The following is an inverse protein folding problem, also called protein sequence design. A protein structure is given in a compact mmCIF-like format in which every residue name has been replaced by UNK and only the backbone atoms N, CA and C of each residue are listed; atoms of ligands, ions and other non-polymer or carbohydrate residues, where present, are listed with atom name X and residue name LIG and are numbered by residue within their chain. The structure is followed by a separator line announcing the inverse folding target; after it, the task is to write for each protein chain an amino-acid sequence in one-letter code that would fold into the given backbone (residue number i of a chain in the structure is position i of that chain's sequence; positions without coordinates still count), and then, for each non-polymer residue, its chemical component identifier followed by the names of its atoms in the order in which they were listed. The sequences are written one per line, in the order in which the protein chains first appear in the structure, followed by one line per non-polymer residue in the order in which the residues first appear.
data_IF_218000594728
#
_entry.id   IF_218000594728
#
_cell.length_a   1.000
_cell.length_b   1.000
_cell.length_c   1.000
_cell.angle_alpha   90.00
_cell.angle_beta   90.00
_cell.angle_gamma   90.00
#
_symmetry.space_group_name_H-M   'P 1'
#
loop_
_entity.id
_entity.type
_entity.pdbx_description
1 polymer ?
#
# COMPACT_ATOMS: atom_id res chain seq x y z
N UNK A 1 2.17 -18.92 38.48
CA UNK A 1 3.54 -18.16 38.27
C UNK A 1 5.18 -19.19 37.37
N UNK A 2 4.74 -20.59 37.87
CA UNK A 2 5.41 -21.48 37.14
C UNK A 2 5.40 -21.20 35.62
N UNK A 3 4.25 -21.06 34.90
CA UNK A 3 3.83 -21.05 33.45
C UNK A 3 4.42 -19.56 33.23
N UNK A 4 4.54 -18.89 33.69
CA UNK A 4 4.87 -17.31 33.51
C UNK A 4 6.20 -17.45 33.56
N UNK A 5 6.63 -18.00 34.42
CA UNK A 5 8.43 -17.86 34.41
C UNK A 5 8.72 -18.70 33.72
N UNK A 6 8.35 -20.23 33.37
CA UNK A 6 8.76 -20.74 32.18
C UNK A 6 8.70 -20.01 30.84
N UNK A 7 7.62 -19.50 30.26
CA UNK A 7 7.16 -18.73 29.56
C UNK A 7 8.17 -17.32 28.91
N UNK A 8 8.63 -17.28 30.04
CA UNK A 8 9.60 -15.86 29.95
C UNK A 8 11.09 -16.31 29.46
N UNK A 9 11.54 -17.70 30.39
CA UNK A 9 12.93 -17.90 30.06
C UNK A 9 13.09 -19.10 28.64
N UNK A 10 11.65 -19.52 28.66
CA UNK A 10 11.34 -19.86 27.23
C UNK A 10 11.67 -19.05 25.84
N UNK A 11 11.19 -17.75 26.30
CA UNK A 11 10.30 -16.70 24.83
C UNK A 11 9.37 -17.14 24.35
N UNK A 12 7.82 -17.44 25.05
CA UNK A 12 7.13 -18.65 24.78
C UNK A 12 5.90 -17.55 24.56
N UNK A 13 5.93 -16.99 23.45
CA UNK A 13 4.62 -15.75 22.89
C UNK A 13 3.23 -16.09 23.47
N UNK A 14 3.09 -17.50 22.95
CA UNK A 14 1.59 -18.34 23.19
C UNK A 14 1.28 -19.01 24.42
N UNK A 15 2.27 -18.82 25.75
CA UNK A 15 1.75 -18.71 27.20
C UNK A 15 1.43 -17.12 27.51
N UNK A 16 1.76 -16.20 27.40
CA UNK A 16 2.98 -14.82 27.59
C UNK A 16 2.74 -13.80 26.30
N UNK A 17 1.70 -13.63 26.33
CA UNK A 17 1.66 -12.49 25.20
C UNK A 17 2.16 -11.34 25.17
N UNK A 18 2.39 -10.89 24.46
CA UNK A 18 3.51 -9.48 24.77
C UNK A 18 2.97 -8.46 25.39
N UNK A 19 1.63 -8.01 24.96
CA UNK A 19 0.72 -7.11 26.22
C UNK A 19 0.68 -7.31 27.44
N UNK A 20 0.53 -9.20 27.84
CA UNK A 20 0.24 -9.39 29.27
C UNK A 20 1.90 -8.78 29.92
N UNK A 21 2.94 -9.59 28.80
CA UNK A 21 4.39 -9.00 29.33
C UNK A 21 4.77 -7.81 29.31
N UNK A 22 4.58 -6.84 28.68
CA UNK A 22 4.23 -5.23 29.20
C UNK A 22 4.03 -4.76 29.96
N UNK A 23 2.98 -4.91 30.59
CA UNK A 23 1.94 -4.61 31.42
C UNK A 23 2.41 -5.39 32.91
N UNK A 24 3.20 -6.67 32.81
CA UNK A 24 3.88 -7.45 33.97
C UNK A 24 4.96 -6.62 34.02
N UNK A 25 5.71 -5.69 33.22
CA UNK A 25 7.10 -5.19 33.31
C UNK A 25 7.22 -3.90 33.86
N UNK A 26 5.88 -2.98 33.30
CA UNK A 26 5.24 -1.91 33.98
C UNK A 26 4.78 -1.89 35.48
N UNK A 27 3.98 -2.69 35.82
CA UNK A 27 3.70 -2.84 36.90
C UNK A 27 4.65 -4.16 38.02
N UNK A 28 5.82 -4.15 37.75
CA UNK A 28 6.76 -4.55 38.31
C UNK A 28 6.74 -4.11 39.70
N UNK A 29 7.55 -4.54 41.02
CA UNK A 29 7.41 -3.88 41.78
C UNK A 29 9.17 -3.17 41.80
N UNK A 30 9.48 -2.02 42.62
CA UNK A 30 10.78 -1.78 42.35
C UNK A 30 11.08 -1.84 43.61
N UNK A 31 12.65 -1.83 43.90
CA UNK A 31 13.04 -2.20 44.85
C UNK A 31 12.93 -1.62 45.90
N UNK A 32 12.25 -0.21 46.50
CA UNK A 32 11.75 -0.15 48.00
C UNK A 32 10.64 -0.76 48.31
N UNK A 33 9.42 -1.38 47.59
CA UNK A 33 8.54 -1.95 47.53
C UNK A 33 8.86 -3.65 47.68
N UNK A 34 10.32 -4.05 47.07
CA UNK A 34 10.42 -5.47 47.21
C UNK A 34 11.26 -5.65 48.19
N UNK A 35 12.15 -4.36 49.04
CA UNK A 35 12.48 -4.55 50.27
C UNK A 35 11.62 -4.82 51.90
N UNK A 36 10.40 -4.15 51.29
CA UNK A 36 9.28 -4.17 52.38
C UNK A 36 8.53 -5.35 52.22
N UNK A 37 8.27 -6.24 50.83
CA UNK A 37 8.00 -7.53 50.77
C UNK A 37 8.89 -8.53 51.58
N UNK A 38 10.12 -8.46 51.03
CA UNK A 38 11.07 -9.40 51.47
C UNK A 38 10.75 -9.60 53.51
N UNK A 39 10.79 -8.22 54.38
CA UNK A 39 11.03 -8.53 55.15
C UNK A 39 9.55 -9.27 55.84
N UNK A 40 8.79 -9.76 54.86
CA UNK A 40 7.69 -10.59 55.92
C UNK A 40 8.15 -11.74 55.47
N UNK A 41 8.82 -12.12 54.47
CA UNK A 41 9.31 -13.33 53.93
C UNK A 41 10.36 -14.08 55.10
N UNK A 42 11.07 -12.96 55.85
CA UNK A 42 12.24 -12.93 56.50
C UNK A 42 11.98 -13.33 57.72
N UNK A 43 10.74 -13.10 58.47
CA UNK A 43 10.15 -12.11 60.02
C UNK A 43 9.33 -14.06 60.21
N UNK A 44 8.52 -14.25 59.63
CA UNK A 44 7.50 -15.62 60.45
C UNK A 44 6.75 -16.14 59.66
N UNK A 45 6.83 -17.19 59.15
CA UNK A 45 5.23 -17.70 58.55
C UNK A 45 3.80 -17.60 58.86
N UNK A 46 3.41 -16.85 59.54
CA UNK A 46 2.32 -16.16 60.13
C UNK A 46 2.31 -14.58 59.46
N UNK A 47 3.28 -14.10 59.41
CA UNK A 47 3.47 -12.51 58.86
C UNK A 47 3.41 -12.66 57.47
N UNK A 48 3.46 -14.18 56.51
CA UNK A 48 3.75 -14.48 55.28
C UNK A 48 1.84 -14.24 55.33
N UNK A 49 1.14 -15.06 55.76
CA UNK A 49 -0.45 -14.71 56.11
C UNK A 49 -0.50 -13.66 55.83
N UNK A 50 -0.23 -12.32 56.21
CA UNK A 50 -0.43 -11.14 56.28
C UNK A 50 -0.22 -10.23 54.74
N UNK A 51 0.53 -10.81 53.37
CA UNK A 51 0.71 -10.39 52.53
C UNK A 51 -0.45 -10.73 51.69
N UNK A 52 -1.02 -9.84 50.70
CA UNK A 52 -2.29 -10.62 49.79
C UNK A 52 -1.61 -11.17 48.30
N UNK A 53 -2.55 -11.40 47.64
CA UNK A 53 -2.28 -12.15 46.22
C UNK A 53 -1.13 -10.98 45.25
N UNK A 54 -1.64 -9.51 45.48
CA UNK A 54 -0.72 -9.22 44.92
C UNK A 54 0.38 -8.73 45.08
N UNK A 55 1.16 -8.84 46.26
CA UNK A 55 2.11 -8.78 47.12
C UNK A 55 3.01 -9.72 46.65
N UNK A 56 2.43 -11.18 47.12
CA UNK A 56 3.15 -12.53 47.01
C UNK A 56 3.25 -13.27 45.69
N UNK A 57 2.37 -12.19 44.44
CA UNK A 57 3.24 -12.35 43.04
C UNK A 57 4.14 -11.70 42.87
N UNK A 58 3.97 -10.66 43.39
CA UNK A 58 5.08 -9.18 43.07
C UNK A 58 6.44 -9.89 43.64
N UNK A 59 6.58 -10.87 44.29
CA UNK A 59 7.74 -11.32 45.48
C UNK A 59 8.12 -12.44 44.13
N UNK A 60 7.43 -13.30 43.65
CA UNK A 60 7.44 -14.82 43.05
C UNK A 60 7.86 -14.02 41.72
N UNK A 61 7.10 -12.58 41.12
CA UNK A 61 7.80 -12.19 39.88
C UNK A 61 9.27 -11.52 39.99
N UNK A 62 9.92 -11.42 41.16
CA UNK A 62 11.11 -10.37 41.25
C UNK A 62 12.25 -11.78 41.64
N UNK A 63 11.31 -12.71 41.48
CA UNK A 63 12.47 -14.47 41.79
C UNK A 63 13.06 -14.39 40.46
N UNK A 64 12.24 -14.21 39.69
CA UNK A 64 12.93 -14.27 38.30
C UNK A 64 14.41 -13.48 37.52
N UNK A 65 15.30 -14.14 37.72
CA UNK A 65 16.81 -13.68 37.57
C UNK A 65 16.46 -12.63 35.85
N UNK A 66 17.15 -11.23 36.55
CA UNK A 66 17.27 -10.30 35.08
C UNK A 66 15.47 -10.89 34.59
N UNK A 67 14.58 -10.00 35.52
CA UNK A 67 13.10 -10.36 34.97
C UNK A 67 12.81 -9.20 33.81
N UNK A 68 13.56 -7.76 34.31
CA UNK A 68 13.30 -6.77 33.77
C UNK A 68 13.79 -6.82 32.28
N UNK A 69 15.16 -6.79 32.60
CA UNK A 69 15.64 -7.49 31.14
C UNK A 69 15.63 -7.93 30.46
N UNK A 70 15.25 -8.98 30.63
CA UNK A 70 14.42 -10.22 29.87
C UNK A 70 13.10 -9.84 29.10
N UNK A 71 12.68 -9.27 29.68
CA UNK A 71 11.50 -8.62 29.47
C UNK A 71 11.13 -7.95 28.51
N UNK A 72 12.03 -6.43 28.69
CA UNK A 72 12.71 -5.82 27.92
C UNK A 72 13.52 -6.19 26.28
N UNK A 73 13.96 -7.21 26.42
CA UNK A 73 14.37 -7.95 25.38
C UNK A 73 13.40 -8.66 24.43
N UNK A 74 12.08 -9.14 25.24
CA UNK A 74 11.63 -9.98 24.48
C UNK A 74 10.63 -8.67 24.03
N UNK A 75 10.17 -7.96 24.75
CA UNK A 75 9.07 -6.61 23.91
C UNK A 75 9.54 -6.06 23.20
N UNK A 76 10.96 -5.80 22.87
CA UNK A 76 12.13 -4.97 22.21
C UNK A 76 11.75 -5.75 20.43
N UNK A 77 12.00 -6.99 20.89
CA UNK A 77 11.45 -7.69 19.37
C UNK A 77 10.29 -7.50 18.73
N UNK A 78 9.34 -7.41 19.23
CA UNK A 78 8.02 -6.76 18.20
C UNK A 78 7.90 -5.14 18.22
N UNK A 79 9.00 -4.32 19.24
CA UNK A 79 9.18 -2.85 18.76
C UNK A 79 9.87 -2.45 17.53
N UNK A 80 10.71 -3.60 17.73
CA UNK A 80 11.89 -3.64 16.34
C UNK A 80 10.89 -4.43 14.97
N UNK A 81 10.33 -5.00 15.18
CA UNK A 81 9.80 -5.33 14.07
C UNK A 81 8.08 -4.60 13.22
N UNK A 82 7.95 -3.97 14.25
CA UNK A 82 6.34 -2.72 13.94
C UNK A 82 7.64 -1.91 13.67
N UNK A 83 8.23 -1.47 14.04
CA UNK A 83 9.10 -0.13 13.31
C UNK A 83 10.31 -0.36 11.80
N UNK A 84 10.39 -1.65 12.18
CA UNK A 84 11.23 -1.64 10.40
C UNK A 84 10.25 -1.74 9.62
N UNK A 85 9.18 -2.22 10.23
CA UNK A 85 8.49 -2.41 8.54
C UNK A 85 7.14 -1.37 8.30
N UNK A 86 6.90 -0.43 9.40
CA UNK A 86 6.55 1.04 9.27
C UNK A 86 7.38 1.53 8.54
N UNK A 87 8.72 1.28 8.96
CA UNK A 87 9.73 1.98 7.81
C UNK A 87 9.97 1.37 6.54
N UNK A 88 10.05 0.66 6.21
CA UNK A 88 10.37 -0.17 4.75
C UNK A 88 8.91 0.14 4.23
N UNK A 89 7.53 0.56 4.30
CA UNK A 89 6.34 0.80 3.71
C UNK A 89 6.33 2.19 3.73
N UNK A 90 7.09 3.22 4.28
CA UNK A 90 7.59 4.23 3.38
C UNK A 90 8.61 4.63 3.15
N UNK A 91 9.52 3.85 2.44
CA UNK A 91 10.54 3.68 1.40
C UNK A 91 9.92 3.55 0.63
N UNK A 92 9.04 2.10 0.13
CA UNK A 92 8.72 1.54 -0.75
C UNK A 92 7.66 2.57 -1.74
N UNK A 93 6.94 3.18 -0.77
CA UNK A 93 5.85 3.83 -1.31
C UNK A 93 6.46 4.83 -2.44
N UNK A 94 7.28 5.24 -1.45
CA UNK A 94 8.07 6.94 -2.15
C UNK A 94 8.69 6.08 -3.58
N UNK A 95 9.75 4.66 -3.50
CA UNK A 95 10.14 4.38 -4.13
C UNK A 95 9.48 3.58 -5.77
N UNK A 96 8.46 3.20 -5.27
CA UNK A 96 7.07 3.03 -6.30
C UNK A 96 6.51 3.69 -7.16
N UNK A 97 6.68 4.71 -6.33
CA UNK A 97 5.83 6.26 -6.89
C UNK A 97 6.71 6.83 -8.10
N UNK A 98 8.04 6.67 -7.45
CA UNK A 98 9.07 7.43 -8.27
C UNK A 98 9.28 6.54 -9.29
N UNK A 99 9.48 5.84 -9.35
CA UNK A 99 10.28 4.57 -10.49
C UNK A 99 9.05 4.91 -11.64
N UNK A 100 7.52 4.30 -10.73
CA UNK A 100 6.23 5.12 -11.82
C UNK A 100 5.95 5.83 -12.95
N UNK A 101 6.57 6.79 -12.25
CA UNK A 101 6.98 8.54 -13.24
C UNK A 101 7.92 8.23 -13.75
N UNK A 102 9.02 7.50 -13.67
CA UNK A 102 9.69 6.93 -14.88
C UNK A 102 9.76 6.31 -15.24
N UNK A 103 9.19 5.72 -15.31
CA UNK A 103 9.20 3.90 -16.46
C UNK A 103 7.94 3.48 -16.83
N UNK A 104 6.46 4.25 -16.56
CA UNK A 104 5.70 3.73 -17.17
C UNK A 104 5.39 4.41 -18.41
N UNK A 105 4.64 3.73 -19.89
CA UNK A 105 4.81 4.29 -20.80
C UNK A 105 3.88 5.07 -20.58
N UNK A 106 2.80 4.84 -20.29
CA UNK A 106 1.35 5.13 -20.14
C UNK A 106 1.05 6.89 -19.39
N UNK A 107 2.18 7.21 -18.90
CA UNK A 107 2.53 8.52 -17.89
C UNK A 107 3.39 9.21 -18.94
N UNK A 108 4.46 9.03 -19.86
CA UNK A 108 4.71 9.45 -20.88
C UNK A 108 3.79 9.85 -22.03
N UNK A 109 2.81 8.96 -22.07
CA UNK A 109 1.86 9.05 -23.22
C UNK A 109 0.91 10.27 -22.94
N UNK A 110 0.11 10.53 -21.63
CA UNK A 110 -0.56 11.23 -21.29
C UNK A 110 0.31 12.48 -21.10
N UNK A 111 1.23 12.67 -20.89
CA UNK A 111 2.24 13.82 -20.62
C UNK A 111 2.70 14.38 -22.12
N UNK A 112 2.85 13.53 -23.34
CA UNK A 112 3.09 14.46 -24.39
C UNK A 112 1.42 14.80 -25.33
N UNK A 113 0.52 13.82 -25.00
CA UNK A 113 -1.04 14.39 -25.42
C UNK A 113 -1.32 16.03 -24.71
N UNK A 114 -0.79 15.96 -23.93
CA UNK A 114 -1.00 17.35 -23.18
C UNK A 114 -0.11 18.20 -23.82
N UNK A 115 0.64 17.74 -24.06
CA UNK A 115 1.82 19.12 -24.48
C UNK A 115 1.56 19.44 -26.03
N UNK A 116 0.76 18.11 -26.93
CA UNK A 116 0.50 18.27 -28.29
C UNK A 116 -1.13 19.30 -28.61
N UNK A 117 -1.99 19.11 -27.21
CA UNK A 117 -3.17 19.86 -27.07
C UNK A 117 -2.62 21.12 -26.85
N UNK A 118 -1.57 21.44 -25.50
CA UNK A 118 -1.29 22.53 -25.41
C UNK A 118 -0.72 23.42 -26.66
N UNK A 119 -0.12 22.77 -27.56
CA UNK A 119 0.66 23.33 -28.87
C UNK A 119 -0.53 23.50 -29.99
N UNK A 120 -1.57 22.47 -29.80
CA UNK A 120 -2.73 22.89 -30.58
C UNK A 120 -3.53 24.02 -30.35
N UNK A 121 -3.95 24.26 -29.32
CA UNK A 121 -4.50 25.43 -29.15
C UNK A 121 -4.01 26.39 -28.64
N UNK A 122 -2.98 26.71 -28.76
CA UNK A 122 -2.00 27.53 -28.75
C UNK A 122 -1.10 28.26 -30.48
N UNK A 123 -2.03 27.40 -31.36
CA UNK A 123 -1.25 27.50 -32.54
C UNK A 123 -1.70 28.73 -33.32
N UNK A 124 -0.25 29.52 -33.68
CA UNK A 124 -0.89 30.39 -34.37
C UNK A 124 -0.36 31.69 -33.41
N UNK A 125 -0.10 31.28 -32.35
CA UNK A 125 0.46 32.15 -31.07
C UNK A 125 2.05 32.67 -31.40
N UNK A 126 2.57 33.74 -31.12
CA UNK A 126 4.22 33.50 -31.68
C UNK A 126 4.93 33.60 -30.44
N UNK A 127 4.46 33.62 -29.31
CA UNK A 127 5.25 33.33 -28.16
C UNK A 127 5.14 32.26 -27.31
N UNK A 128 3.71 31.27 -27.94
CA UNK A 128 3.43 30.25 -26.61
C UNK A 128 3.05 29.39 -28.07
N UNK A 129 3.01 29.39 -29.20
CA UNK A 129 2.69 29.06 -30.35
C UNK A 129 3.28 27.26 -30.58
N UNK A 130 4.74 27.24 -30.14
CA UNK A 130 5.19 25.71 -30.15
C UNK A 130 6.34 25.65 -28.92
N UNK A 131 6.21 25.03 -28.50
CA UNK A 131 6.25 24.58 -26.89
C UNK A 131 7.07 23.00 -26.97
N UNK A 132 8.60 22.24 -26.32
CA UNK A 132 9.09 21.60 -26.46
C UNK A 132 8.91 21.03 -25.08
N UNK A 133 8.90 21.50 -24.26
CA UNK A 133 7.77 21.02 -22.78
C UNK A 133 7.24 22.12 -21.93
N UNK A 134 6.84 21.55 -20.99
CA UNK A 134 6.23 22.31 -19.47
C UNK A 134 6.07 21.95 -18.45
N UNK A 135 6.07 22.70 -17.37
CA UNK A 135 6.44 22.49 -15.96
C UNK A 135 5.17 21.60 -15.62
N UNK A 136 5.21 20.60 -14.91
CA UNK A 136 3.91 19.49 -14.22
C UNK A 136 3.24 20.10 -13.14
N UNK A 137 3.31 21.39 -12.65
CA UNK A 137 2.54 22.73 -11.99
C UNK A 137 1.43 22.82 -12.57
N UNK A 138 1.24 22.80 -14.37
CA UNK A 138 -0.03 22.92 -15.01
C UNK A 138 -0.81 21.71 -14.62
N UNK A 139 -0.22 20.51 -14.27
CA UNK A 139 -1.26 19.25 -14.51
C UNK A 139 -2.38 19.34 -13.53
N UNK A 140 -2.22 19.89 -12.02
CA UNK A 140 -3.29 20.34 -11.16
C UNK A 140 -4.20 21.32 -11.84
N UNK A 141 -3.94 22.22 -12.33
CA UNK A 141 -4.73 23.56 -13.19
C UNK A 141 -4.92 22.81 -14.63
N UNK A 142 -5.08 21.67 -15.36
CA UNK A 142 -5.78 21.60 -16.35
C UNK A 142 -7.32 21.06 -16.48
N UNK A 143 -8.11 21.00 -15.43
CA UNK A 143 -9.50 21.51 -15.01
C UNK A 143 -9.70 22.38 -15.32
N UNK A 144 -9.19 24.09 -15.06
CA UNK A 144 -9.24 25.12 -14.99
C UNK A 144 -9.77 25.55 -16.47
N UNK A 145 -8.67 24.61 -17.60
CA UNK A 145 -9.55 24.95 -19.04
C UNK A 145 -10.69 24.50 -19.29
N UNK A 146 -11.54 25.17 -19.75
CA UNK A 146 -12.79 24.96 -19.72
C UNK A 146 -13.08 24.89 -21.62
N UNK A 147 -14.13 24.00 -22.18
CA UNK A 147 -14.63 24.47 -23.35
C UNK A 147 -15.66 25.93 -23.56
N UNK A 148 -15.89 26.55 -24.45
CA UNK A 148 -16.82 27.61 -24.50
C UNK A 148 -18.11 27.40 -23.53
N UNK A 149 -18.65 25.89 -23.75
CA UNK A 149 -19.92 26.09 -23.25
C UNK A 149 -19.71 25.61 -21.70
N UNK A 150 -18.42 25.44 -21.21
CA UNK A 150 -18.10 24.95 -19.81
C UNK A 150 -18.95 23.20 -19.41
N UNK A 151 -19.14 22.68 -20.72
CA UNK A 151 -19.01 21.50 -20.47
C UNK A 151 -18.65 20.35 -20.57
N UNK A 152 -17.35 20.52 -20.91
CA UNK A 152 -15.76 20.56 -21.00
C UNK A 152 -14.60 20.59 -20.44
N UNK A 153 -13.85 19.98 -19.33
CA UNK A 153 -12.42 20.60 -19.55
C UNK A 153 -11.16 20.30 -20.16
N UNK A 154 -9.81 20.36 -20.48
CA UNK A 154 -9.11 19.71 -20.67
C UNK A 154 -8.56 18.42 -19.80
N UNK A 155 -8.75 17.93 -18.96
CA UNK A 155 -8.52 16.50 -18.40
C UNK A 155 -9.57 15.57 -18.99
N UNK A 156 -10.89 16.60 -19.49
CA UNK A 156 -11.66 15.32 -19.62
C UNK A 156 -11.47 15.15 -21.27
N UNK A 157 -11.21 16.03 -22.20
CA UNK A 157 -10.55 15.49 -23.17
C UNK A 157 -9.30 14.46 -23.37
N UNK A 158 -8.57 14.91 -22.57
CA UNK A 158 -7.19 14.27 -22.69
C UNK A 158 -7.76 12.59 -22.25
N UNK A 159 -8.90 12.40 -21.52
CA UNK A 159 -8.83 10.63 -20.94
C UNK A 159 -10.14 10.14 -22.11
N UNK A 160 -10.67 10.99 -22.82
CA UNK A 160 -11.46 10.67 -23.97
C UNK A 160 -10.64 10.40 -24.74
N UNK A 161 -9.91 11.22 -24.82
CA UNK A 161 -9.00 10.71 -25.97
C UNK A 161 -8.04 9.43 -26.25
N UNK A 162 -7.69 9.70 -24.81
CA UNK A 162 -6.39 8.22 -24.49
C UNK A 162 -7.53 6.58 -24.53
N UNK A 163 -8.90 7.15 -23.51
CA UNK A 163 -9.50 6.12 -23.96
C UNK A 163 -9.82 5.40 -25.41
N UNK A 164 -10.14 6.72 -26.56
CA UNK A 164 -10.46 6.11 -27.59
C UNK A 164 -9.17 5.79 -28.96
N UNK A 165 -7.84 6.24 -28.14
CA UNK A 165 -7.09 5.82 -29.03
C UNK A 165 -5.93 5.09 -28.66
N UNK A 166 -6.02 5.17 -27.76
CA UNK A 166 -4.73 4.27 -27.06
C UNK A 166 -4.66 3.19 -26.16
N UNK A 167 -6.27 3.28 -25.18
CA UNK A 167 -6.52 1.76 -24.83
C UNK A 167 -7.50 0.88 -25.84
N UNK A 168 -7.39 -0.12 -26.37
CA UNK A 168 -8.68 -0.94 -27.42
C UNK A 168 -9.46 -1.75 -26.39
N UNK A 169 -9.12 -1.71 -25.07
CA UNK A 169 -9.81 -2.28 -24.00
C UNK A 169 -10.73 -1.55 -23.57
N UNK A 170 -11.23 -0.76 -23.42
CA UNK A 170 -11.70 0.78 -23.08
C UNK A 170 -13.30 0.16 -23.22
N UNK A 171 -13.78 0.26 -21.71
CA UNK A 171 -14.78 0.03 -21.82
C UNK A 171 -15.55 -1.71 -21.38
N UNK A 172 -14.43 -2.44 -20.90
CA UNK A 172 -14.12 -3.57 -20.63
C UNK A 172 -14.07 -4.16 -19.68
N UNK A 173 -13.60 -5.08 -19.04
CA UNK A 173 -12.97 -5.72 -17.52
C UNK A 173 -11.19 -5.71 -17.96
N UNK A 174 -11.10 -6.12 -19.08
CA UNK A 174 -9.50 -5.67 -19.06
C UNK A 174 -8.97 -4.29 -19.48
N UNK A 175 -9.64 -3.24 -19.37
CA UNK A 175 -9.38 -2.38 -19.66
C UNK A 175 -8.51 -1.74 -17.96
N UNK A 176 -7.25 -0.99 -18.27
CA UNK A 176 -6.54 -0.62 -16.38
C UNK A 176 -6.19 0.81 -16.73
N UNK A 177 -6.52 0.90 -15.62
CA UNK A 177 -6.34 2.59 -15.31
C UNK A 177 -4.49 2.93 -16.00
N UNK A 178 -4.18 4.03 -16.61
CA UNK A 178 -3.13 4.20 -17.21
C UNK A 178 -2.22 5.20 -16.35
N UNK A 179 -2.59 5.82 -15.11
CA UNK A 179 -1.67 6.01 -13.99
C UNK A 179 -1.51 5.85 -12.87
N UNK A 180 -0.52 5.80 -11.99
CA UNK A 180 -0.38 5.25 -10.61
C UNK A 180 -1.53 5.74 -9.94
N UNK A 181 -1.90 4.78 -8.86
CA UNK A 181 -3.17 5.10 -7.87
C UNK A 181 -2.90 5.96 -7.26
N UNK A 182 -3.75 7.12 -7.30
CA UNK A 182 -3.53 8.89 -6.58
C UNK A 182 -3.30 8.53 -5.34
N UNK A 183 -3.95 7.26 -4.87
CA UNK A 183 -3.77 7.16 -3.16
C UNK A 183 -2.29 6.61 -2.98
N UNK A 184 -1.34 6.22 -3.85
CA UNK A 184 0.36 5.90 -3.54
C UNK A 184 0.44 7.30 -3.53
N UNK A 185 0.70 8.28 -4.70
CA UNK A 185 0.91 9.76 -4.19
C UNK A 185 0.63 10.28 -3.47
N UNK A 186 -0.73 10.15 -2.77
CA UNK A 186 -1.05 10.38 -1.46
C UNK A 186 0.24 10.33 -0.12
N UNK A 187 -0.06 9.27 -0.01
CA UNK A 187 0.68 8.18 0.89
C UNK A 187 2.15 8.90 0.51
N UNK A 188 2.92 8.74 -0.20
CA UNK A 188 4.26 9.28 -0.87
C UNK A 188 4.68 10.75 -0.32
N UNK A 189 3.58 11.58 -0.39
CA UNK A 189 3.51 12.79 -0.26
C UNK A 189 3.13 13.44 1.54
N UNK A 190 3.46 12.53 1.79
CA UNK A 190 3.56 12.29 3.70
C UNK A 190 4.60 11.87 4.19
N UNK A 191 5.70 11.54 3.57
CA UNK A 191 6.82 11.27 3.39
C UNK A 191 7.99 12.13 3.29
N UNK A 192 8.81 12.56 4.66
CA UNK A 192 9.86 12.93 4.94
C UNK A 192 11.19 12.08 5.44
N UNK A 193 11.64 12.86 4.09
CA UNK A 193 12.89 11.61 4.41
C UNK A 193 13.95 11.71 5.48
N UNK A 194 14.01 13.08 6.43
CA UNK A 194 14.80 13.50 7.10
C UNK A 194 14.53 12.75 8.85
N UNK A 195 12.57 12.59 8.70
CA UNK A 195 12.29 11.27 9.72
C UNK A 195 12.21 10.26 9.19
N UNK A 196 12.43 9.85 8.60
CA UNK A 196 13.02 8.47 8.40
C UNK A 196 14.58 8.15 8.62
N UNK A 197 15.42 8.95 8.29
CA UNK A 197 16.74 9.21 8.84
C UNK A 197 16.49 8.96 10.29
N UNK A 198 16.20 9.83 10.68
CA UNK A 198 15.82 9.61 12.18
C UNK A 198 15.30 8.57 12.91
N UNK A 199 14.63 8.16 12.73
CA UNK A 199 13.86 7.14 13.64
C UNK A 199 14.65 5.62 12.88
N UNK A 200 15.33 5.35 11.49
CA UNK A 200 16.49 4.48 11.50
C UNK A 200 17.41 4.48 12.35
N UNK A 201 17.96 5.54 12.78
CA UNK A 201 18.71 5.81 13.18
C UNK A 201 18.50 5.68 14.93
N UNK A 202 17.45 5.90 15.28
CA UNK A 202 16.80 5.94 16.74
C UNK A 202 16.49 4.02 16.59
N UNK A 203 16.09 3.49 15.85
CA UNK A 203 15.91 2.11 16.23
C UNK A 203 17.65 1.44 15.81
N UNK A 204 18.22 1.53 15.19
CA UNK A 204 19.82 1.17 15.62
C UNK A 204 19.74 1.04 16.63
N UNK A 205 19.99 2.70 17.52
CA UNK A 205 20.25 2.71 19.29
C UNK A 205 19.72 1.83 20.19
N UNK A 206 18.41 1.40 20.08
CA UNK A 206 17.44 0.56 20.24
C UNK A 206 17.79 -0.61 20.69
N UNK A 207 18.53 -1.36 19.05
CA UNK A 207 18.71 -2.50 18.64
C UNK A 207 19.96 -2.87 19.61
N UNK A 208 20.97 -1.66 19.08
CA UNK A 208 22.54 -1.63 20.09
C UNK A 208 22.22 -2.06 21.62
N UNK A 209 21.23 -1.00 22.21
CA UNK A 209 21.09 -1.02 23.36
C UNK A 209 20.31 -2.40 24.01
N UNK A 210 19.33 -2.88 23.55
CA UNK A 210 18.47 -4.39 23.95
C UNK A 210 19.77 -5.80 23.29
N UNK A 211 20.33 -5.05 22.40
CA UNK A 211 21.73 -6.61 22.43
C UNK A 211 22.25 -6.80 23.55
N UNK A 212 22.67 -4.89 24.13
CA UNK A 212 23.71 -5.60 24.96
C UNK A 212 22.95 -5.63 26.22
N UNK A 213 21.81 -5.74 26.81
CA UNK A 213 21.36 -6.35 28.02
C UNK A 213 21.04 -7.39 27.50
N UNK A 214 20.75 -8.24 26.74
CA UNK A 214 21.17 -9.63 26.00
C UNK A 214 22.18 -9.92 26.46
N UNK A 215 23.01 -9.52 26.22
CA UNK A 215 24.76 -9.72 26.82
C UNK A 215 24.74 -10.33 27.68
N UNK A 216 24.29 -9.45 29.33
CA UNK A 216 24.39 -9.04 30.32
C UNK A 216 23.65 -10.01 30.97
N UNK A 217 22.32 -10.34 30.59
CA UNK A 217 21.56 -11.49 30.91
C UNK A 217 22.49 -12.46 31.20
N UNK A 218 22.74 -12.90 29.54
CA UNK A 218 23.60 -14.33 29.17
C UNK A 218 24.37 -14.17 30.02
N UNK A 219 25.36 -13.74 30.75
CA UNK A 219 26.23 -13.39 31.82
C UNK A 219 26.27 -13.82 33.31
N UNK A 220 25.32 -13.13 33.37
CA UNK A 220 24.78 -13.18 34.78
C UNK A 220 23.74 -14.14 35.19
N UNK A 221 23.26 -14.81 34.21
CA UNK A 221 22.08 -15.81 34.49
C UNK A 221 22.84 -17.38 34.71
N UNK A 222 22.30 -18.11 35.77
CA UNK A 222 22.58 -19.57 36.25
C UNK A 222 22.08 -20.33 34.47
N UNK A 223 23.54 -21.38 34.36
CA UNK A 223 23.18 -22.12 33.18
C UNK A 223 21.93 -22.67 32.84
N UNK A 224 21.25 -23.21 33.92
CA UNK A 224 19.38 -24.03 33.61
C UNK A 224 18.67 -23.04 33.48
N UNK A 225 19.02 -21.48 33.50
CA UNK A 225 17.95 -20.27 32.70
C UNK A 225 19.10 -19.70 31.30
N UNK A 226 19.58 -20.14 31.12
CA UNK A 226 20.42 -19.44 29.91
C UNK A 226 19.47 -19.97 28.64
N UNK A 227 19.59 -20.85 28.18
CA UNK A 227 18.58 -22.00 27.31
C UNK A 227 16.78 -21.89 27.20
N UNK A 228 16.01 -21.45 26.25
CA UNK A 228 16.74 -21.21 24.82
C UNK A 228 16.68 -19.54 25.11
N UNK A 229 16.10 -18.79 25.79
CA UNK A 229 16.57 -17.71 25.74
C UNK A 229 17.71 -16.90 24.80
N UNK A 230 18.88 -17.64 25.27
CA UNK A 230 19.97 -17.05 24.62
C UNK A 230 20.36 -17.63 23.27
N UNK A 231 19.68 -18.38 22.58
CA UNK A 231 19.51 -18.68 21.03
C UNK A 231 18.47 -18.38 20.68
N UNK A 232 17.57 -18.11 20.83
CA UNK A 232 16.51 -17.24 20.16
C UNK A 232 16.58 -16.09 20.23
N UNK A 233 17.42 -15.23 20.96
CA UNK A 233 17.80 -13.76 21.39
C UNK A 233 18.59 -13.78 20.27
N UNK A 234 20.02 -14.44 20.71
CA UNK A 234 20.88 -14.14 19.39
C UNK A 234 20.36 -14.32 17.88
N UNK A 235 19.41 -15.53 17.41
CA UNK A 235 19.11 -15.45 16.26
C UNK A 235 18.13 -14.22 16.09
N UNK A 236 17.31 -13.30 16.58
CA UNK A 236 16.37 -12.34 16.31
C UNK A 236 17.59 -11.31 16.18
N UNK A 237 18.73 -11.18 17.10
CA UNK A 237 19.54 -10.09 16.46
C UNK A 237 19.84 -9.86 15.64
N UNK A 238 20.88 -11.00 15.11
CA UNK A 238 20.94 -11.33 14.01
C UNK A 238 20.85 -11.21 12.70
N UNK A 239 19.36 -11.51 12.91
CA UNK A 239 18.23 -11.20 11.63
C UNK A 239 17.76 -9.96 11.54
N UNK A 240 17.93 -9.00 12.66
CA UNK A 240 17.46 -7.93 12.95
C UNK A 240 18.71 -6.78 12.24
N UNK A 241 19.66 -7.08 12.52
CA UNK A 241 20.94 -6.22 12.20
C UNK A 241 20.72 -6.47 10.30
N UNK A 242 20.84 -7.86 10.29
CA UNK A 242 20.40 -7.68 8.47
C UNK A 242 19.43 -6.82 7.97
N UNK A 243 18.19 -6.75 8.72
CA UNK A 243 17.16 -6.06 7.87
C UNK A 243 17.15 -4.52 8.34
N UNK A 244 17.40 -3.93 9.73
CA UNK A 244 18.05 -2.87 9.53
C UNK A 244 19.16 -2.10 8.26
N UNK A 245 20.45 -3.33 8.20
CA UNK A 245 21.05 -2.69 7.03
C UNK A 245 20.31 -2.68 5.55
N UNK A 246 19.63 -3.79 5.06
CA UNK A 246 18.58 -3.70 4.09
C UNK A 246 18.23 -2.21 4.14
N UNK A 247 17.48 -1.73 4.94
CA UNK A 247 16.55 -0.91 5.57
C UNK A 247 17.75 0.16 5.07
N UNK A 248 18.49 0.81 5.73
CA UNK A 248 19.12 1.91 4.94
C UNK A 248 19.70 1.48 3.55
N UNK A 249 19.90 0.67 2.85
CA UNK A 249 20.29 0.45 1.65
C UNK A 249 18.89 0.80 0.62
N UNK A 250 17.72 0.58 1.52
CA UNK A 250 16.54 0.84 0.54
C UNK A 250 16.17 2.29 0.67
N UNK A 251 16.46 2.71 1.99
CA UNK A 251 16.16 4.32 2.08
C UNK A 251 17.28 5.25 1.66
N UNK A 252 18.73 5.00 1.00
CA UNK A 252 19.20 5.65 -0.09
C UNK A 252 18.86 5.19 -1.48
N UNK A 253 18.19 3.93 -2.10
CA UNK A 253 17.38 3.72 -3.47
C UNK A 253 16.81 4.89 -3.62
N UNK A 254 15.50 4.58 -2.52
CA UNK A 254 14.68 6.04 -2.43
C UNK A 254 14.94 7.29 -2.78
N UNK A 255 15.88 7.73 -2.04
CA UNK A 255 16.07 9.26 -2.49
C UNK A 255 16.72 9.45 -3.57
N UNK A 256 17.60 8.24 -3.84
CA UNK A 256 18.11 8.60 -4.97
C UNK A 256 16.84 8.55 -6.40
N UNK A 257 15.99 7.60 -6.44
CA UNK A 257 14.88 7.17 -7.41
C UNK A 257 14.05 8.62 -7.28
N UNK A 258 13.84 9.18 -6.07
CA UNK A 258 13.10 10.15 -5.77
C UNK A 258 13.68 11.60 -6.87
N UNK A 259 15.41 11.81 -6.25
CA UNK A 259 15.77 12.74 -6.69
C UNK A 259 16.54 13.03 -8.42
N UNK A 260 16.47 11.24 -8.76
CA UNK A 260 16.43 10.97 -10.44
C UNK A 260 14.96 11.69 -10.97
N UNK A 261 13.81 11.09 -10.48
CA UNK A 261 12.40 11.62 -10.37
C UNK A 261 12.34 13.42 -10.70
N UNK A 262 13.22 13.73 -9.97
CA UNK A 262 13.08 15.25 -9.74
C UNK A 262 13.79 15.88 -10.77
N UNK A 263 15.18 15.42 -11.04
CA UNK A 263 15.73 15.93 -12.45
C UNK A 263 15.09 15.23 -13.54
N UNK A 264 14.26 14.49 -13.45
CA UNK A 264 13.96 14.01 -14.62
C UNK A 264 12.72 14.86 -15.71
N UNK A 265 11.96 15.84 -14.16
CA UNK A 265 11.11 15.99 -14.62
C UNK A 265 11.23 17.86 -14.51
N UNK A 266 12.67 18.28 -13.98
CA UNK A 266 13.03 19.42 -14.14
C UNK A 266 12.17 20.45 -12.78
N UNK A 267 11.74 19.56 -11.80
CA UNK A 267 11.16 20.27 -10.84
C UNK A 267 12.34 20.97 -9.98
N UNK A 268 12.29 22.39 -9.68
CA UNK A 268 12.62 23.56 -8.92
C UNK A 268 11.88 23.26 -7.74
N UNK A 269 13.10 23.65 -6.48
CA UNK A 269 12.23 24.19 -5.20
C UNK A 269 11.18 25.54 -5.20
N UNK A 270 10.18 24.95 -4.36
CA UNK A 270 9.47 26.30 -4.19
C UNK A 270 10.55 27.53 -3.57
N UNK A 271 9.92 28.73 -3.88
CA UNK A 271 10.54 30.49 -3.17
C UNK A 271 10.67 29.98 -1.60
N UNK A 272 11.76 30.12 -1.42
CA UNK A 272 12.44 29.78 0.14
C UNK A 272 12.48 28.85 1.07
N UNK A 273 12.34 27.15 -0.08
CA UNK A 273 12.61 26.05 -0.05
C UNK A 273 14.09 25.93 -0.31
N UNK A 274 14.97 25.07 0.14
CA UNK A 274 16.26 24.38 -0.08
C UNK A 274 16.40 23.54 -1.31
N UNK A 275 15.28 22.69 -1.39
CA UNK A 275 15.55 21.41 -1.76
C UNK A 275 14.13 20.89 -2.93
N UNK A 276 13.42 20.30 -3.15
CA UNK A 276 12.22 19.45 -3.79
C UNK A 276 11.63 18.64 -2.53
N UNK A 277 10.83 18.55 -2.28
CA UNK A 277 10.31 17.64 -1.28
C UNK A 277 9.34 16.49 -1.77
N UNK A 278 9.13 15.78 -1.41
CA UNK A 278 8.34 14.45 -1.72
C UNK A 278 6.68 14.96 -2.25
N UNK A 279 6.73 15.91 -0.54
CA UNK A 279 4.85 16.43 -0.67
C UNK A 279 4.83 17.11 -1.70
N UNK A 280 6.03 17.83 -2.12
CA UNK A 280 5.72 18.99 -3.39
C UNK A 280 5.14 18.06 -4.97
N UNK A 281 6.55 17.44 -5.22
CA UNK A 281 6.19 16.37 -6.04
C UNK A 281 5.13 15.57 -6.09
N UNK A 282 4.79 14.83 -5.51
CA UNK A 282 3.53 13.42 -5.07
C UNK A 282 2.03 14.58 -5.14
N UNK A 283 1.73 16.07 -4.55
CA UNK A 283 0.80 16.53 -4.39
C UNK A 283 0.23 16.71 -5.67
N UNK A 284 1.55 17.08 -6.57
CA UNK A 284 0.70 17.90 -7.96
C UNK A 284 0.34 16.60 -8.71
N UNK A 285 0.68 15.34 -8.54
CA UNK A 285 0.64 14.05 -9.17
C UNK A 285 -0.87 13.21 -8.48
N UNK A 286 -0.76 13.66 -7.25
CA UNK A 286 -2.02 13.11 -6.98
C UNK A 286 -3.40 13.41 -7.54
N UNK A 287 -3.28 15.20 -7.07
CA UNK A 287 -4.48 16.36 -7.99
C UNK A 287 -4.73 15.65 -9.25
N UNK A 288 -3.93 15.57 -10.21
CA UNK A 288 -4.22 15.83 -11.50
C UNK A 288 -4.11 14.00 -11.62
N UNK A 289 -4.12 13.12 -11.09
CA UNK A 289 -3.93 11.54 -10.99
C UNK A 289 -5.50 11.38 -10.35
N UNK A 290 -6.28 11.85 -9.16
CA UNK A 290 -7.62 11.74 -8.32
C UNK A 290 -8.29 12.41 -10.09
N UNK A 291 -8.17 13.94 -10.37
CA UNK A 291 -9.51 14.02 -11.43
C UNK A 291 -9.52 13.18 -12.71
N UNK A 292 -7.94 12.59 -12.81
CA UNK A 292 -7.66 11.84 -14.09
C UNK A 292 -9.06 10.41 -13.91
N UNK A 293 -8.80 10.15 -12.64
CA UNK A 293 -9.47 8.67 -12.17
C UNK A 293 -10.86 9.32 -12.64
N UNK A 294 -11.07 9.87 -11.81
CA UNK A 294 -12.58 10.19 -11.33
C UNK A 294 -13.24 10.25 -13.43
N UNK A 295 -12.84 11.03 -13.89
CA UNK A 295 -12.82 10.95 -14.99
C UNK A 295 -13.02 9.85 -15.96
N UNK A 296 -11.93 9.25 -16.03
CA UNK A 296 -11.77 7.72 -16.46
C UNK A 296 -12.53 6.88 -16.15
N UNK A 297 -13.12 6.89 -14.89
CA UNK A 297 -14.23 5.54 -14.42
C UNK A 297 -15.54 6.22 -15.04
N UNK A 298 -15.86 7.32 -15.15
CA UNK A 298 -17.27 7.53 -15.85
C UNK A 298 -16.99 7.80 -17.68
N UNK A 299 -16.15 7.93 -18.13
CA UNK A 299 -15.86 7.77 -19.57
C UNK A 299 -15.49 6.36 -19.80
N UNK A 300 -14.99 5.12 -18.81
CA UNK A 300 -15.22 4.00 -19.10
C UNK A 300 -16.57 3.18 -19.27
N UNK A 301 -17.53 3.79 -18.33
CA UNK A 301 -18.97 3.22 -17.87
C UNK A 301 -19.37 3.95 -19.06
N UNK A 302 -19.25 5.19 -19.53
CA UNK A 302 -20.17 6.06 -21.14
C UNK A 302 -19.54 4.80 -21.82
N UNK A 303 -18.68 4.26 -22.26
CA UNK A 303 -18.20 2.95 -23.12
C UNK A 303 -18.55 2.19 -23.48
N UNK A 304 -18.75 1.47 -22.18
CA UNK A 304 -19.26 0.36 -21.71
C UNK A 304 -20.64 -0.02 -22.29
N UNK A 305 -21.53 1.37 -21.40
CA UNK A 305 -22.97 1.14 -21.92
C UNK A 305 -23.03 0.91 -23.77
N UNK A 306 -22.44 2.26 -24.25
CA UNK A 306 -22.36 2.06 -25.83
C UNK A 306 -21.80 0.59 -26.36
N UNK A 307 -21.29 0.17 -26.09
CA UNK A 307 -20.33 -0.80 -26.44
C UNK A 307 -21.78 -1.96 -25.98
N UNK A 308 -22.46 -1.71 -24.87
CA UNK A 308 -23.73 -3.29 -25.18
C UNK A 308 -24.93 -2.81 -25.90
N UNK A 309 -25.01 -1.28 -25.91
CA UNK A 309 -25.95 -0.62 -26.73
C UNK A 309 -25.81 -1.14 -28.10
N UNK A 310 -24.71 -1.53 -28.70
CA UNK A 310 -24.53 -1.60 -30.19
C UNK A 310 -24.13 -3.53 -30.05
N UNK A 311 -24.06 -3.89 -29.50
CA UNK A 311 -24.10 -5.55 -29.20
C UNK A 311 -25.71 -5.54 -29.56
N UNK A 312 -26.57 -5.02 -28.47
CA UNK A 312 -27.81 -5.45 -28.60
C UNK A 312 -28.60 -5.27 -29.97
N UNK A 313 -28.01 -4.14 -30.72
CA UNK A 313 -28.38 -3.40 -32.06
C UNK A 313 -28.59 -4.59 -33.14
N UNK A 314 -26.86 -4.90 -32.84
CA UNK A 314 -26.38 -6.00 -33.53
C UNK A 314 -27.34 -7.43 -33.86
N UNK A 315 -27.49 -7.80 -32.38
CA UNK A 315 -28.43 -8.99 -31.86
C UNK A 315 -29.56 -8.98 -32.98
N UNK A 316 -30.30 -7.70 -32.61
CA UNK A 316 -31.58 -7.40 -33.01
C UNK A 316 -31.76 -7.48 -34.30
N UNK A 317 -30.73 -6.89 -35.27
CA UNK A 317 -30.71 -7.26 -36.78
C UNK A 317 -30.52 -8.53 -37.24
N UNK A 318 -29.58 -9.25 -36.54
CA UNK A 318 -29.28 -10.56 -36.92
C UNK A 318 -30.54 -11.20 -36.89
N UNK A 319 -31.65 -10.95 -35.54
CA UNK A 319 -32.96 -11.53 -35.33
C UNK A 319 -34.01 -11.49 -36.35
N UNK A 320 -33.81 -10.09 -36.64
CA UNK A 320 -35.04 -9.40 -38.04
C UNK A 320 -34.59 -10.68 -39.32
N UNK A 321 -33.27 -10.12 -39.43
CA UNK A 321 -32.89 -10.96 -40.85
C UNK A 321 -33.34 -12.74 -40.43
N UNK A 322 -32.94 -12.84 -39.80
CA UNK A 322 -33.15 -14.39 -39.94
C UNK A 322 -34.97 -14.66 -39.76
N UNK A 323 -35.79 -13.59 -39.30
CA UNK A 323 -37.42 -13.65 -39.52
C UNK A 323 -37.36 -13.73 -40.77
N UNK A 324 -37.11 -12.35 -41.28
CA UNK A 324 -37.34 -12.18 -42.68
C UNK A 324 -36.80 -13.57 -43.86
N UNK A 325 -36.01 -14.26 -43.44
CA UNK A 325 -35.18 -15.37 -44.33
C UNK A 325 -36.34 -16.66 -43.70
N UNK A 326 -36.92 -17.05 -42.67
CA UNK A 326 -37.85 -17.82 -41.97
C UNK A 326 -39.38 -17.73 -42.54
N UNK A 327 -39.66 -16.10 -42.63
CA UNK A 327 -40.92 -16.13 -43.45
C UNK A 327 -41.23 -16.27 -45.31
N UNK A 328 -39.66 -16.62 -45.65
CA UNK A 328 -39.45 -16.84 -46.86
C UNK A 328 -39.45 -17.57 -47.16
N UNK A 329 -39.29 -19.06 -46.34
CA UNK A 329 -39.53 -20.39 -46.50
C UNK A 329 -41.37 -20.68 -45.72
N UNK A 330 -41.74 -20.89 -46.26
CA UNK A 330 -42.77 -20.62 -45.92
C UNK A 330 -43.35 -22.62 -46.12
N UNK A 331 -43.50 -23.01 -44.85
CA UNK A 331 -43.63 -24.99 -44.94
C UNK A 331 -44.76 -25.47 -45.39
N UNK A 332 -45.68 -24.62 -44.84
CA UNK A 332 -47.08 -25.64 -45.42
C UNK A 332 -47.33 -24.74 -47.00
N UNK A 333 -47.10 -24.31 -47.20
CA UNK A 333 -47.28 -24.13 -48.99
C UNK A 333 -46.81 -25.09 -49.43
N UNK A 334 -45.49 -25.92 -49.00
CA UNK A 334 -45.23 -27.50 -49.28
C UNK A 334 -45.97 -27.89 -49.15
N UNK A 335 -45.98 -28.60 -47.99
CA UNK A 335 -46.92 -29.43 -47.72
C UNK A 335 -48.06 -29.82 -48.37
N UNK A 336 -49.14 -28.49 -48.28
CA UNK A 336 -49.99 -28.49 -49.11
C UNK A 336 -49.82 -29.09 -50.51
N UNK A 337 -49.00 -28.28 -51.10
CA UNK A 337 -48.23 -28.84 -52.37
C UNK A 337 -47.75 -30.19 -52.66
N UNK A 338 -47.63 -30.75 -51.60
CA UNK A 338 -47.15 -32.22 -51.72
C UNK A 338 -48.01 -32.89 -51.25
N UNK A 339 -49.33 -33.12 -50.26
CA UNK A 339 -50.27 -33.38 -50.31
C UNK A 339 -51.68 -33.84 -51.65
N UNK A 340 -51.70 -32.00 -52.50
CA UNK A 340 -52.30 -32.23 -53.48
C UNK A 340 -51.82 -32.74 -54.52
N UNK A 341 -50.65 -33.02 -55.17
CA UNK A 341 -49.68 -33.80 -55.78
C UNK A 341 -49.82 -35.24 -55.33
N UNK A 342 -49.77 -35.59 -54.09
CA UNK A 342 -50.48 -37.01 -54.11
C UNK A 342 -51.69 -37.60 -53.79
N UNK A 343 -53.00 -36.27 -54.13
CA UNK A 343 -54.36 -36.59 -54.13
C UNK A 343 -54.36 -36.88 -55.43
N UNK A 344 -53.75 -36.13 -56.70
CA UNK A 344 -53.36 -35.99 -58.46
C UNK A 344 -53.01 -37.42 -58.20
N UNK A 345 -52.30 -37.90 -57.70
CA UNK A 345 -51.66 -39.23 -57.92
C UNK A 345 -52.87 -40.53 -57.83
N UNK A 346 -53.66 -40.30 -56.95
CA UNK A 346 -54.62 -41.51 -56.42
C UNK A 346 -55.61 -41.50 -57.05
N UNK A 347 -55.92 -40.46 -57.96
CA UNK A 347 -57.12 -40.16 -59.11
C UNK A 347 -57.03 -40.94 -60.39
N UNK A 348 -55.94 -41.38 -60.50
CA UNK A 348 -55.44 -41.81 -61.99
C UNK A 348 -54.74 -43.31 -61.75
N UNK A 349 -55.74 -44.18 -60.56
CA UNK A 349 -55.33 -45.21 -61.23
C UNK A 349 -56.35 -46.41 -60.74
#
# INVERSE_FOLDING_TARGET
MKDIQQAIFNVDDSVVDLETLAALYENRAQEDELIKIRKYYETSKEELKLLDKPEQFLHELAQIPNFAERSQCIIFRSVFSEGITSLHRKVEIVTRASKALLHMKSVKDILALILAFGNYMNGGNRTRGQADGYSLEILPKLKDVKSRDSGMNLVDYVVKYYLRYYDQEAGTEKSVFPLPEPQDFFLASQVKFEDLIKDLRKLKRQLEASEQQMKLVCKESPKEYLQPFKDKLEEFFQKAKKEHKMEESHLEDAQKSFETTVGYFGMKPKTGEKEVTPSYVFMVWFEFCSDFKTIWKRESKNISKERLKMAQASVSKLTSEKKVETKKINPTASLKERLRQKEASVATN
#
